data_IF_903378276047
#
_entry.id   IF_903378276047
#
_cell.length_a   1.000
_cell.length_b   1.000
_cell.length_c   1.000
_cell.angle_alpha   90.00
_cell.angle_beta   90.00
_cell.angle_gamma   90.00
#
_symmetry.space_group_name_H-M   'P 1'
#
loop_
_entity.id
_entity.type
_entity.pdbx_description
1 polymer ?
#
# COMPACT_ATOMS: atom_id res chain seq x y z
N UNK A 1 1.37 10.29 24.35
CA UNK A 1 1.88 11.57 23.45
C UNK A 1 1.82 10.74 21.86
N UNK A 2 1.19 11.39 21.29
CA UNK A 2 0.90 11.13 19.76
C UNK A 2 2.44 11.58 19.44
N UNK A 3 3.75 11.04 18.83
CA UNK A 3 4.73 11.57 18.18
C UNK A 3 4.36 12.23 16.77
N UNK A 4 4.32 13.02 16.73
CA UNK A 4 4.58 13.88 15.22
C UNK A 4 5.41 13.03 14.46
N UNK A 5 5.18 12.13 13.43
CA UNK A 5 6.09 11.49 12.78
C UNK A 5 6.28 12.14 11.47
N UNK A 6 7.37 12.96 12.02
CA UNK A 6 7.98 13.88 11.11
C UNK A 6 8.29 12.69 9.79
N UNK A 7 7.41 13.34 8.61
CA UNK A 7 7.85 12.35 7.43
C UNK A 7 9.38 12.40 6.95
N UNK A 8 10.09 11.36 5.91
CA UNK A 8 10.82 11.79 5.16
C UNK A 8 11.06 12.69 4.48
N UNK A 9 11.50 13.70 4.24
CA UNK A 9 11.40 14.67 3.02
C UNK A 9 11.14 14.30 1.41
N UNK A 10 11.77 12.99 1.44
CA UNK A 10 11.38 12.61 -0.06
C UNK A 10 9.99 11.80 -0.11
N UNK A 11 9.10 11.57 1.00
CA UNK A 11 7.52 10.82 1.39
C UNK A 11 6.88 12.37 0.33
N UNK A 12 7.43 13.15 1.35
CA UNK A 12 6.58 14.61 1.24
C UNK A 12 6.64 15.30 -0.51
N UNK A 13 7.93 14.94 -0.87
CA UNK A 13 8.06 15.55 -1.88
C UNK A 13 7.38 14.88 -3.15
N UNK A 14 7.44 13.32 -3.04
CA UNK A 14 6.75 12.03 -3.99
C UNK A 14 4.81 12.42 -3.40
N UNK A 15 4.28 12.57 -2.59
CA UNK A 15 3.01 13.39 -2.34
C UNK A 15 2.80 14.58 -2.63
N UNK A 16 3.28 15.62 -2.74
CA UNK A 16 3.42 16.59 -3.60
C UNK A 16 3.23 16.24 -5.17
N UNK A 17 4.15 15.68 -5.34
CA UNK A 17 4.47 15.31 -7.19
C UNK A 17 2.81 14.26 -7.48
N UNK A 18 2.34 13.82 -6.57
CA UNK A 18 1.17 12.75 -6.37
C UNK A 18 -0.06 14.22 -6.93
N UNK A 19 0.06 15.49 -5.77
CA UNK A 19 -0.86 16.08 -6.07
C UNK A 19 -1.01 16.94 -7.20
N UNK A 20 0.13 17.27 -7.43
CA UNK A 20 0.67 18.15 -8.60
C UNK A 20 -0.09 17.83 -10.05
N UNK A 21 0.37 15.87 -10.40
CA UNK A 21 -0.33 15.34 -10.86
C UNK A 21 -1.66 15.34 -11.06
N UNK A 22 -2.31 15.18 -10.53
CA UNK A 22 -4.04 14.95 -10.18
C UNK A 22 -4.50 16.27 -10.30
N UNK A 23 -3.69 17.33 -10.28
CA UNK A 23 -4.22 18.80 -10.55
C UNK A 23 -4.58 19.05 -12.02
N UNK A 24 -3.06 18.99 -12.58
CA UNK A 24 -2.68 18.93 -13.94
C UNK A 24 -3.53 18.52 -14.54
N UNK A 25 -3.87 16.87 -14.47
CA UNK A 25 -4.51 15.81 -15.15
C UNK A 25 -6.07 16.30 -15.66
N UNK A 26 -6.90 16.82 -14.12
CA UNK A 26 -8.13 17.12 -14.76
C UNK A 26 -8.31 18.84 -14.54
N UNK A 27 -6.99 19.57 -14.48
CA UNK A 27 -6.93 20.88 -15.23
C UNK A 27 -7.36 20.26 -16.61
N UNK A 28 -6.41 20.06 -17.33
CA UNK A 28 -6.31 19.62 -18.85
C UNK A 28 -7.43 19.09 -19.24
N UNK A 29 -8.33 18.05 -18.69
CA UNK A 29 -9.57 17.42 -19.19
C UNK A 29 -10.24 18.51 -18.95
N UNK A 30 -10.62 19.29 -18.08
CA UNK A 30 -11.92 20.36 -18.25
C UNK A 30 -11.66 20.96 -19.44
N UNK A 31 -9.85 21.91 -19.25
CA UNK A 31 -9.85 22.92 -20.90
C UNK A 31 -10.04 22.48 -22.17
N UNK A 32 -9.24 20.93 -22.20
CA UNK A 32 -9.79 20.73 -23.82
C UNK A 32 -11.17 19.99 -23.77
N UNK A 33 -12.27 19.85 -22.86
CA UNK A 33 -13.41 19.76 -22.71
C UNK A 33 -14.27 21.19 -23.37
N UNK A 34 -14.30 22.39 -22.44
CA UNK A 34 -14.56 23.71 -22.55
C UNK A 34 -14.20 23.96 -24.07
N UNK A 35 -13.09 23.87 -24.65
CA UNK A 35 -12.91 24.06 -25.92
C UNK A 35 -13.55 23.54 -26.73
N UNK A 36 -14.01 22.01 -26.72
CA UNK A 36 -14.57 21.35 -27.64
C UNK A 36 -16.03 21.88 -27.75
N UNK A 37 -16.77 21.97 -26.39
CA UNK A 37 -17.43 23.06 -26.62
C UNK A 37 -17.95 23.89 -27.33
N UNK A 38 -16.79 24.75 -27.10
CA UNK A 38 -16.94 26.55 -27.38
C UNK A 38 -16.22 25.93 -29.55
N UNK A 39 -15.64 24.74 -29.61
CA UNK A 39 -15.72 24.87 -31.08
C UNK A 39 -16.64 24.47 -31.95
N UNK A 40 -17.52 23.47 -31.31
CA UNK A 40 -19.30 23.38 -31.47
C UNK A 40 -19.76 23.96 -31.68
N UNK A 41 -20.14 25.65 -31.11
CA UNK A 41 -20.96 26.33 -31.37
C UNK A 41 -21.08 26.90 -32.74
N UNK A 42 -19.86 26.70 -33.81
CA UNK A 42 -19.40 27.17 -34.91
C UNK A 42 -19.82 28.85 -34.91
N UNK A 43 -19.51 29.39 -33.76
CA UNK A 43 -19.51 30.58 -33.55
C UNK A 43 -18.38 31.37 -33.40
N UNK A 44 -17.45 31.41 -35.12
CA UNK A 44 -16.19 32.39 -35.54
C UNK A 44 -16.22 33.09 -36.33
N UNK A 45 -15.88 34.07 -36.22
CA UNK A 45 -15.48 35.10 -37.12
C UNK A 45 -14.24 35.16 -37.62
N UNK A 46 -14.33 34.37 -38.45
CA UNK A 46 -13.03 34.38 -39.15
C UNK A 46 -12.68 34.58 -40.48
N UNK A 47 -11.49 35.18 -40.86
CA UNK A 47 -10.93 35.18 -42.40
C UNK A 47 -11.25 33.94 -43.57
N UNK A 48 -11.44 32.95 -42.92
CA UNK A 48 -11.51 31.72 -43.88
C UNK A 48 -12.76 30.94 -44.27
N UNK A 49 -12.66 30.46 -45.58
CA UNK A 49 -13.75 29.50 -45.95
C UNK A 49 -14.50 29.17 -44.91
N UNK A 50 -15.68 28.83 -45.13
CA UNK A 50 -16.61 27.62 -44.01
C UNK A 50 -16.31 26.46 -44.15
N UNK A 51 -15.76 25.95 -45.21
CA UNK A 51 -15.42 24.78 -45.34
C UNK A 51 -14.26 24.41 -44.49
N UNK A 52 -13.19 25.13 -44.88
CA UNK A 52 -11.72 25.01 -44.24
C UNK A 52 -11.87 25.35 -42.84
N UNK A 53 -12.54 26.20 -42.49
CA UNK A 53 -12.80 26.06 -40.81
C UNK A 53 -13.61 24.94 -39.94
N UNK A 54 -14.49 24.48 -40.81
CA UNK A 54 -15.09 23.29 -40.25
C UNK A 54 -13.73 22.21 -40.03
N UNK A 55 -13.09 22.17 -41.47
CA UNK A 55 -11.82 21.22 -41.30
C UNK A 55 -10.93 20.96 -40.39
N UNK A 56 -10.63 22.45 -39.69
CA UNK A 56 -9.52 22.99 -38.81
C UNK A 56 -10.14 22.75 -37.41
N UNK A 57 -11.63 23.24 -37.21
CA UNK A 57 -12.03 22.67 -36.11
C UNK A 57 -12.33 21.42 -35.93
N UNK A 58 -12.70 20.48 -36.56
CA UNK A 58 -12.35 19.02 -36.98
C UNK A 58 -11.56 18.73 -36.25
N UNK A 59 -10.45 19.00 -36.76
CA UNK A 59 -8.98 18.13 -36.19
C UNK A 59 -8.44 19.02 -34.91
N UNK A 60 -9.43 20.08 -34.72
CA UNK A 60 -8.44 20.66 -33.30
C UNK A 60 -9.64 19.95 -32.17
N UNK A 61 -10.88 19.25 -32.43
CA UNK A 61 -11.81 19.07 -31.58
C UNK A 61 -11.25 17.08 -31.36
N UNK A 62 -10.15 16.92 -32.24
CA UNK A 62 -9.59 15.06 -32.17
C UNK A 62 -8.20 15.45 -31.36
N UNK A 63 -8.01 16.49 -31.57
CA UNK A 63 -6.64 16.87 -30.26
C UNK A 63 -6.87 17.03 -29.34
N UNK A 64 -7.63 17.89 -29.01
CA UNK A 64 -8.25 17.99 -27.47
C UNK A 64 -8.80 16.48 -27.26
N UNK A 65 -9.36 15.67 -27.63
CA UNK A 65 -10.43 14.64 -27.51
C UNK A 65 -9.05 13.45 -26.56
N UNK A 66 -8.10 13.73 -27.52
CA UNK A 66 -6.86 12.91 -27.80
C UNK A 66 -6.09 13.03 -27.07
N UNK A 67 -6.03 14.42 -25.82
CA UNK A 67 -5.56 15.33 -25.03
C UNK A 67 -6.42 14.68 -23.44
N UNK A 68 -7.64 14.65 -23.58
CA UNK A 68 -8.67 13.84 -22.57
C UNK A 68 -8.22 12.84 -21.83
N UNK A 69 -8.28 11.70 -23.58
CA UNK A 69 -7.47 10.57 -23.01
C UNK A 69 -6.66 10.48 -22.22
N UNK A 70 -5.78 10.63 -23.06
CA UNK A 70 -4.17 11.23 -22.02
C UNK A 70 -4.04 11.72 -20.88
N UNK A 71 -4.60 12.39 -20.43
CA UNK A 71 -4.90 12.85 -18.87
C UNK A 71 -5.49 11.63 -17.95
N UNK A 72 -6.84 11.09 -18.71
CA UNK A 72 -7.38 10.00 -18.23
C UNK A 72 -5.95 8.60 -17.41
N UNK A 73 -5.65 8.44 -18.90
CA UNK A 73 -4.32 7.53 -18.86
C UNK A 73 -3.38 8.02 -17.38
N UNK A 74 -2.49 8.96 -17.49
CA UNK A 74 -1.91 9.43 -16.23
C UNK A 74 -2.91 9.27 -15.41
N UNK A 75 -4.05 9.98 -15.06
CA UNK A 75 -4.85 9.64 -13.87
C UNK A 75 -4.83 7.78 -13.27
N UNK A 76 -4.99 7.00 -14.24
CA UNK A 76 -4.88 5.59 -13.71
C UNK A 76 -3.63 5.02 -13.60
N UNK A 77 -2.91 5.59 -14.10
CA UNK A 77 -1.15 5.31 -13.38
C UNK A 77 -1.02 5.70 -12.21
N UNK A 78 -1.75 6.90 -12.00
CA UNK A 78 -1.45 7.58 -10.49
C UNK A 78 -2.39 6.93 -9.41
N UNK A 79 -3.51 6.29 -9.86
CA UNK A 79 -3.97 5.48 -8.77
C UNK A 79 -3.22 4.07 -8.23
N UNK A 80 -2.72 3.61 -9.64
CA UNK A 80 -1.60 2.72 -9.61
C UNK A 80 -0.25 2.59 -8.34
N UNK A 81 0.02 4.14 -9.04
CA UNK A 81 1.07 4.60 -7.67
C UNK A 81 1.09 4.85 -6.08
N UNK A 82 -0.23 5.13 -6.46
CA UNK A 82 -0.39 5.56 -5.31
C UNK A 82 -1.04 4.30 -4.22
N UNK A 83 -1.67 3.03 -4.94
CA UNK A 83 -1.92 2.19 -4.24
C UNK A 83 -0.84 1.22 -3.94
N UNK A 84 0.09 1.01 -4.66
CA UNK A 84 1.81 0.95 -4.43
C UNK A 84 2.26 1.45 -3.33
N UNK A 85 2.58 2.53 -2.86
CA UNK A 85 2.65 3.57 -1.90
C UNK A 85 2.33 3.44 -0.75
N UNK A 86 1.07 3.23 -0.87
CA UNK A 86 -0.03 2.36 0.47
C UNK A 86 0.63 0.93 0.69
N UNK A 87 0.78 -0.13 0.07
CA UNK A 87 0.96 -1.24 0.19
C UNK A 87 2.43 -1.12 0.59
N UNK A 88 3.70 -0.96 0.11
CA UNK A 88 4.60 -0.97 0.86
C UNK A 88 5.17 -0.26 1.89
N UNK A 89 4.40 1.01 2.50
CA UNK A 89 4.68 2.15 3.56
C UNK A 89 4.07 1.08 4.44
N UNK A 90 3.24 0.04 4.82
CA UNK A 90 3.20 -0.91 6.03
C UNK A 90 3.84 -1.78 6.00
N UNK A 91 4.61 -1.99 5.54
CA UNK A 91 5.61 -3.34 5.00
C UNK A 91 6.79 -3.06 6.21
N UNK A 92 7.57 -2.01 6.61
CA UNK A 92 7.95 -2.12 8.22
C UNK A 92 7.21 -2.02 9.54
N UNK A 93 5.79 -2.01 9.53
CA UNK A 93 5.23 -1.97 10.74
C UNK A 93 4.50 -3.37 10.68
N UNK A 94 4.79 -4.19 9.40
CA UNK A 94 4.00 -5.79 9.55
C UNK A 94 5.18 -6.30 9.98
N UNK A 95 6.49 -6.57 9.15
CA UNK A 95 7.37 -6.92 9.20
C UNK A 95 8.40 -6.96 11.40
N UNK A 96 8.38 -5.40 11.89
CA UNK A 96 8.40 -5.05 13.55
C UNK A 96 7.40 -6.07 13.72
N UNK A 97 6.22 -6.50 13.47
CA UNK A 97 4.87 -7.02 14.47
C UNK A 97 5.34 -8.79 14.00
N UNK A 98 5.77 -9.06 13.15
CA UNK A 98 6.27 -10.48 12.71
C UNK A 98 7.51 -10.79 13.58
N UNK A 99 8.26 -9.98 13.50
CA UNK A 99 9.72 -10.05 14.70
C UNK A 99 9.37 -10.05 16.01
N UNK A 100 8.50 -9.15 16.55
CA UNK A 100 7.62 -9.20 17.86
C UNK A 100 7.07 -10.63 18.14
N UNK A 101 6.03 -10.95 17.36
CA UNK A 101 5.60 -12.32 17.28
C UNK A 101 6.59 -13.25 17.83
N UNK A 102 7.41 -13.13 16.44
CA UNK A 102 8.55 -14.59 16.87
C UNK A 102 9.25 -14.49 17.55
N UNK A 103 9.76 -13.59 18.51
CA UNK A 103 10.55 -13.42 19.29
C UNK A 103 9.67 -14.22 20.42
N UNK A 104 8.54 -13.45 20.77
CA UNK A 104 7.30 -14.54 21.89
C UNK A 104 7.22 -15.81 21.86
N UNK A 105 6.68 -16.29 20.38
CA UNK A 105 6.88 -17.56 20.17
C UNK A 105 8.08 -18.45 20.47
N UNK A 106 9.10 -17.72 20.42
CA UNK A 106 10.37 -18.81 20.44
C UNK A 106 10.63 -18.85 22.67
N UNK A 107 10.49 -17.25 23.03
CA UNK A 107 10.83 -16.98 24.23
C UNK A 107 9.54 -18.42 24.99
N UNK A 108 7.95 -18.00 24.16
CA UNK A 108 7.27 -19.28 25.27
C UNK A 108 7.33 -20.66 24.66
N UNK A 109 8.40 -21.12 23.52
CA UNK A 109 8.66 -22.11 23.29
C UNK A 109 9.49 -23.14 24.21
N UNK A 110 11.10 -22.03 24.54
CA UNK A 110 11.72 -22.11 25.49
C UNK A 110 11.09 -22.54 27.41
N UNK A 111 10.49 -21.70 27.61
CA UNK A 111 9.51 -22.19 28.73
C UNK A 111 8.85 -22.96 29.18
N UNK A 112 8.10 -23.47 28.20
CA UNK A 112 7.62 -24.20 27.92
C UNK A 112 8.30 -25.83 27.71
N UNK A 113 10.00 -25.90 27.14
CA UNK A 113 10.61 -26.70 26.89
C UNK A 113 11.26 -27.06 28.42
N UNK A 114 11.38 -25.83 28.83
CA UNK A 114 12.17 -25.89 30.50
C UNK A 114 11.06 -26.95 31.52
N UNK A 115 9.61 -26.19 31.61
CA UNK A 115 8.84 -27.00 32.35
C UNK A 115 8.43 -28.64 31.97
N UNK A 116 8.63 -28.88 30.58
CA UNK A 116 8.45 -29.97 30.64
C UNK A 116 10.01 -30.68 31.31
N UNK A 117 10.88 -30.45 31.05
CA UNK A 117 12.37 -31.20 31.19
C UNK A 117 12.22 -31.19 32.90
N UNK A 118 11.59 -29.68 33.69
CA UNK A 118 11.69 -30.47 35.12
C UNK A 118 10.42 -31.22 35.56
N UNK A 119 9.71 -31.63 34.94
CA UNK A 119 8.39 -32.44 35.15
C UNK A 119 9.04 -33.75 34.93
N UNK A 120 9.95 -34.25 33.55
CA UNK A 120 10.57 -35.47 33.73
C UNK A 120 11.25 -35.51 34.49
N UNK A 121 11.95 -34.70 35.72
CA UNK A 121 12.66 -34.85 36.49
C UNK A 121 11.99 -35.26 37.48
N UNK A 122 11.24 -34.68 37.90
CA UNK A 122 10.28 -34.69 39.13
C UNK A 122 9.88 -36.02 39.02
N UNK A 123 9.19 -36.67 37.69
CA UNK A 123 8.69 -37.71 37.37
C UNK A 123 9.81 -39.10 37.92
N UNK A 124 10.46 -38.51 37.30
CA UNK A 124 11.67 -39.76 37.38
C UNK A 124 12.64 -39.88 38.88
N UNK A 125 12.80 -39.05 39.76
CA UNK A 125 12.60 -38.87 40.85
C UNK A 125 11.37 -39.35 41.64
N UNK A 126 10.04 -39.60 41.50
CA UNK A 126 9.52 -39.94 41.93
C UNK A 126 8.93 -41.63 41.79
N UNK A 127 9.60 -41.90 40.40
CA UNK A 127 9.76 -43.50 40.23
C UNK A 127 10.93 -44.13 40.61
N UNK A 128 11.71 -43.39 41.23
CA UNK A 128 12.97 -44.06 41.34
C UNK A 128 12.60 -44.49 42.85
N UNK A 129 11.75 -43.22 43.61
CA UNK A 129 11.40 -43.65 45.10
C UNK A 129 10.82 -44.83 45.08
N UNK A 130 9.50 -44.84 44.35
CA UNK A 130 8.44 -45.93 44.26
C UNK A 130 8.92 -47.46 43.85
N UNK A 131 10.05 -47.53 43.04
CA UNK A 131 10.90 -48.76 43.26
C UNK A 131 11.76 -49.06 44.38
N UNK A 132 12.77 -48.09 44.94
CA UNK A 132 13.26 -48.34 45.74
C UNK A 132 12.52 -48.63 46.83
N UNK A 133 11.28 -48.27 47.79
CA UNK A 133 10.34 -48.64 48.62
C UNK A 133 9.56 -50.13 48.25
N UNK A 134 9.04 -50.26 46.66
CA UNK A 134 9.09 -51.36 46.36
C UNK A 134 9.63 -53.07 46.65
N UNK A 135 10.68 -52.63 46.30
CA UNK A 135 11.69 -53.70 46.41
C UNK A 135 12.24 -54.03 48.02
N UNK A 136 12.68 -52.73 48.53
CA UNK A 136 12.69 -53.14 49.84
C UNK A 136 11.57 -53.85 50.78
N UNK A 137 10.45 -53.74 50.63
CA UNK A 137 8.91 -53.86 50.65
C UNK A 137 9.09 -55.50 50.70
N UNK A 138 9.42 -56.26 49.40
CA UNK A 138 9.90 -57.38 48.96
C UNK A 138 10.90 -58.20 50.10
N UNK A 139 11.79 -57.56 50.71
CA UNK A 139 12.61 -57.68 51.84
C UNK A 139 12.51 -57.70 53.08
N UNK A 140 11.62 -57.57 53.48
CA UNK A 140 10.76 -57.65 54.49
C UNK A 140 10.16 -58.72 55.05
#
# INVERSE_FOLDING_TARGET
>A
MSGSRNLPQSKEALLKSYRTRLKDDVKSMLENFEEIVKLSKGEHDTQLSRMTQCEQDTYEMHVRAANIVRAGESLMKLVSDIKQYLILNDFPSVNEAITHNSKVFRSKQTECDQKLMSLRDDMAADLYDLEEEYYSSINK
#
